data_IF_449221116572
#
_entry.id   IF_449221116572
#
_cell.length_a   1.000
_cell.length_b   1.000
_cell.length_c   1.000
_cell.angle_alpha   90.00
_cell.angle_beta   90.00
_cell.angle_gamma   90.00
#
_symmetry.space_group_name_H-M   'P 1'
#
loop_
_entity.id
_entity.type
_entity.pdbx_description
1 polymer ?
#
# COMPACT_ATOMS: atom_id res chain seq x y z
N UNK A 1 2.29 -3.65 -33.56
CA UNK A 1 2.08 -2.46 -33.12
C UNK A 1 3.17 -1.63 -33.84
N UNK A 2 2.51 0.12 -34.21
CA UNK A 2 3.63 0.50 -34.76
C UNK A 2 4.70 0.83 -33.92
N UNK A 3 6.11 0.76 -34.52
CA UNK A 3 7.05 1.90 -33.99
C UNK A 3 7.05 2.68 -32.90
N UNK A 4 6.18 3.67 -33.44
CA UNK A 4 6.02 4.98 -32.49
C UNK A 4 5.10 4.42 -31.58
N UNK A 5 3.80 3.63 -31.46
CA UNK A 5 3.63 3.02 -30.08
C UNK A 5 4.43 2.59 -29.23
N UNK A 6 5.27 1.97 -29.88
CA UNK A 6 6.70 0.84 -29.10
C UNK A 6 7.31 2.07 -28.51
N UNK A 7 7.82 3.18 -28.92
CA UNK A 7 8.86 4.37 -28.66
C UNK A 7 8.11 4.94 -27.38
N UNK A 8 6.56 5.10 -27.49
CA UNK A 8 5.98 6.01 -26.57
C UNK A 8 5.75 4.95 -25.30
N UNK A 9 5.42 3.46 -25.01
CA UNK A 9 5.37 2.46 -24.23
C UNK A 9 7.13 2.24 -23.61
N UNK A 10 7.98 2.82 -23.95
CA UNK A 10 9.08 2.53 -23.62
C UNK A 10 9.47 3.84 -22.63
N UNK A 11 9.33 4.61 -23.43
CA UNK A 11 9.00 6.01 -23.03
C UNK A 11 8.42 6.08 -21.38
N UNK A 12 7.24 5.66 -21.47
CA UNK A 12 6.29 6.10 -20.30
C UNK A 12 6.44 4.71 -19.60
N UNK A 13 7.43 3.48 -19.71
CA UNK A 13 8.16 2.74 -18.69
C UNK A 13 9.15 3.46 -18.19
N UNK A 14 9.92 3.81 -18.85
CA UNK A 14 11.50 4.12 -18.19
C UNK A 14 10.95 5.53 -17.47
N UNK A 15 9.95 6.12 -17.86
CA UNK A 15 9.59 7.30 -16.69
C UNK A 15 9.29 6.39 -15.01
N UNK A 16 8.05 5.78 -15.31
CA UNK A 16 7.62 5.37 -14.43
C UNK A 16 8.44 4.74 -13.11
N UNK A 17 9.40 4.08 -13.59
CA UNK A 17 10.57 3.44 -13.46
C UNK A 17 11.48 4.39 -12.56
N UNK A 18 11.72 5.46 -13.06
CA UNK A 18 12.51 6.41 -12.49
C UNK A 18 11.96 7.51 -11.55
N UNK A 19 10.19 7.29 -11.61
CA UNK A 19 9.71 7.92 -10.84
C UNK A 19 9.68 7.64 -9.40
N UNK A 20 9.61 6.29 -9.08
CA UNK A 20 9.66 4.84 -8.07
C UNK A 20 10.51 5.21 -7.51
N UNK A 21 11.99 4.87 -8.59
CA UNK A 21 13.22 5.10 -7.78
C UNK A 21 13.55 6.64 -6.86
N UNK A 22 12.66 7.91 -7.53
CA UNK A 22 12.87 9.00 -7.07
C UNK A 22 11.96 8.72 -5.55
N UNK A 23 10.85 8.20 -5.57
CA UNK A 23 10.13 8.73 -4.93
C UNK A 23 10.58 7.88 -3.43
N UNK A 24 11.24 6.16 -3.96
CA UNK A 24 11.70 5.36 -3.08
C UNK A 24 13.22 6.13 -2.19
N UNK A 25 13.76 6.93 -2.87
CA UNK A 25 14.92 7.55 -2.33
C UNK A 25 14.66 8.85 -1.63
N UNK A 26 14.30 9.74 -1.94
CA UNK A 26 13.67 11.05 -2.11
C UNK A 26 11.84 11.41 -1.53
N UNK A 27 11.27 10.30 -1.36
CA UNK A 27 9.37 10.42 -1.49
C UNK A 27 9.16 11.56 -2.28
N UNK A 28 7.55 12.19 -2.60
CA UNK A 28 6.96 12.50 -3.19
C UNK A 28 7.88 13.87 -3.58
N UNK A 29 8.14 14.61 -2.68
CA UNK A 29 8.68 15.79 -2.82
C UNK A 29 9.78 16.07 -3.33
N UNK A 30 10.60 14.75 -3.60
CA UNK A 30 11.21 14.68 -5.02
C UNK A 30 11.58 14.64 -6.81
N UNK A 31 10.21 14.33 -6.33
CA UNK A 31 9.31 14.19 -8.24
C UNK A 31 9.26 15.67 -8.76
N UNK A 32 10.00 15.77 -9.65
CA UNK A 32 10.17 16.93 -10.31
C UNK A 32 10.75 16.72 -11.69
N UNK A 33 9.67 17.06 -13.00
CA UNK A 33 9.94 16.80 -14.08
C UNK A 33 11.04 17.34 -14.72
N UNK A 34 11.37 18.03 -14.95
CA UNK A 34 13.03 18.68 -14.89
C UNK A 34 14.45 17.14 -14.69
N UNK A 35 13.80 16.79 -13.45
CA UNK A 35 14.81 15.92 -13.00
C UNK A 35 14.64 14.43 -13.71
N UNK A 36 12.93 14.25 -14.01
CA UNK A 36 12.87 12.98 -14.45
C UNK A 36 13.34 13.06 -15.80
N UNK A 37 13.14 14.32 -16.71
CA UNK A 37 13.22 13.98 -18.29
C UNK A 37 14.99 14.01 -18.44
N UNK A 38 15.75 15.07 -17.25
CA UNK A 38 16.99 14.69 -17.10
C UNK A 38 17.50 13.08 -17.02
N UNK A 39 17.02 12.02 -16.20
CA UNK A 39 17.15 10.96 -15.87
C UNK A 39 16.92 9.85 -17.12
N UNK A 40 16.00 9.75 -17.69
CA UNK A 40 15.31 9.49 -18.78
C UNK A 40 16.08 10.19 -20.09
N UNK A 41 16.91 11.12 -20.45
CA UNK A 41 17.22 11.23 -21.19
C UNK A 41 16.47 11.60 -22.61
N UNK A 42 15.16 12.32 -22.06
CA UNK A 42 14.06 12.89 -23.27
C UNK A 42 13.68 14.84 -22.37
N UNK A 43 13.30 15.40 -22.98
CA UNK A 43 12.84 16.24 -22.85
C UNK A 43 11.66 16.67 -22.53
N UNK A 44 11.70 17.87 -21.83
CA UNK A 44 10.46 17.79 -20.52
C UNK A 44 8.85 17.94 -21.25
N UNK A 45 9.05 18.34 -22.48
CA UNK A 45 7.96 17.82 -22.96
C UNK A 45 7.18 16.80 -23.82
N UNK A 46 8.34 15.57 -23.73
CA UNK A 46 7.73 14.90 -24.31
C UNK A 46 7.20 13.66 -22.92
N UNK A 47 7.41 14.04 -21.72
CA UNK A 47 7.15 13.65 -20.79
C UNK A 47 5.39 13.45 -20.96
N UNK A 48 5.05 14.74 -20.96
CA UNK A 48 3.63 14.93 -21.59
C UNK A 48 2.91 14.41 -22.24
N UNK A 49 3.49 13.79 -23.39
CA UNK A 49 3.04 13.25 -24.46
C UNK A 49 2.63 11.76 -23.95
N UNK A 50 3.41 11.28 -22.71
CA UNK A 50 3.17 9.72 -22.59
C UNK A 50 2.60 9.87 -20.67
N UNK A 51 2.42 10.63 -20.19
CA UNK A 51 1.08 10.94 -19.13
C UNK A 51 0.96 12.25 -19.28
N UNK A 52 -0.55 12.34 -18.50
CA UNK A 52 -1.02 13.61 -18.33
C UNK A 52 -0.67 14.59 -17.81
N UNK A 53 -0.26 14.25 -16.80
CA UNK A 53 0.41 15.14 -15.34
C UNK A 53 1.56 14.10 -15.09
N UNK A 54 1.96 14.76 -13.58
CA UNK A 54 2.66 13.91 -12.67
C UNK A 54 1.67 13.09 -11.43
N UNK A 55 0.59 13.58 -11.15
CA UNK A 55 -0.36 12.82 -10.41
C UNK A 55 -0.25 11.44 -10.85
N UNK A 56 -1.03 11.12 -12.83
CA UNK A 56 -1.16 10.40 -13.24
C UNK A 56 0.52 9.25 -13.23
N UNK A 57 1.72 10.32 -12.96
CA UNK A 57 2.81 9.16 -12.61
C UNK A 57 2.79 8.75 -11.54
N UNK A 58 2.58 9.37 -10.25
CA UNK A 58 2.50 9.25 -9.28
C UNK A 58 1.11 7.70 -8.94
N UNK A 59 0.20 7.90 -9.05
CA UNK A 59 -0.84 6.81 -9.46
C UNK A 59 -0.26 5.81 -10.27
N UNK A 60 0.17 5.39 -11.03
CA UNK A 60 0.99 4.49 -11.73
C UNK A 60 2.21 3.96 -10.10
N UNK A 61 2.91 4.60 -9.93
CA UNK A 61 3.89 4.21 -9.11
C UNK A 61 2.92 3.68 -7.76
N UNK A 62 2.55 4.29 -7.08
CA UNK A 62 1.08 3.96 -6.01
C UNK A 62 0.79 2.62 -6.65
N UNK A 63 0.37 2.14 -7.78
CA UNK A 63 -0.10 0.73 -8.18
C UNK A 63 0.51 0.22 -8.51
N UNK A 64 1.85 -0.09 -8.69
CA UNK A 64 3.16 -0.81 -8.20
C UNK A 64 3.10 -1.05 -7.27
N UNK A 65 3.20 0.17 -5.59
CA UNK A 65 3.65 -0.18 -4.47
C UNK A 65 2.24 -0.93 -3.75
N UNK A 66 1.05 -0.61 -4.11
CA UNK A 66 -0.19 -1.86 -3.83
C UNK A 66 0.12 -3.08 -4.39
N UNK A 67 0.39 -3.36 -5.43
CA UNK A 67 0.59 -4.74 -5.83
C UNK A 67 2.06 -5.17 -5.11
N UNK A 68 2.69 -4.72 -4.92
CA UNK A 68 3.94 -5.22 -3.81
C UNK A 68 3.68 -5.27 -2.69
N UNK A 69 2.65 -4.86 -1.97
CA UNK A 69 1.98 -4.92 -0.92
C UNK A 69 1.03 -6.11 -0.68
N UNK A 70 0.35 -5.92 -1.64
CA UNK A 70 -0.58 -7.04 -2.15
C UNK A 70 0.46 -8.67 -2.12
N UNK A 71 1.14 -8.42 -2.56
CA UNK A 71 2.00 -9.49 -3.01
C UNK A 71 2.87 -10.26 -1.46
N UNK A 72 3.16 -9.34 -0.50
CA UNK A 72 3.43 -9.39 0.75
C UNK A 72 2.67 -10.30 1.44
N UNK A 73 1.35 -9.00 1.85
CA UNK A 73 0.22 -9.69 2.50
C UNK A 73 0.02 -11.31 2.03
N UNK A 74 -0.07 -11.16 0.84
CA UNK A 74 -0.46 -12.59 0.41
C UNK A 74 -0.04 -14.10 0.53
N UNK A 75 1.67 -13.75 0.25
CA UNK A 75 2.95 -14.56 0.93
C UNK A 75 2.85 -15.00 2.20
N UNK A 76 2.84 -13.44 3.25
CA UNK A 76 2.47 -13.81 4.97
C UNK A 76 1.33 -14.98 5.07
N UNK A 77 0.20 -14.87 4.33
CA UNK A 77 -1.02 -15.58 4.13
C UNK A 77 -0.69 -17.27 3.78
N UNK A 78 0.20 -17.51 3.20
CA UNK A 78 0.05 -18.57 2.08
C UNK A 78 1.43 -19.32 3.41
N UNK A 79 2.56 -18.77 3.66
CA UNK A 79 3.11 -19.26 4.63
C UNK A 79 2.93 -20.62 5.64
N UNK A 80 1.84 -20.13 6.45
CA UNK A 80 1.30 -20.55 7.79
C UNK A 80 -0.19 -21.10 7.42
N UNK A 81 -0.47 -21.42 5.94
CA UNK A 81 -1.67 -22.09 5.54
C UNK A 81 -1.54 -23.94 5.86
N UNK A 82 0.03 -24.28 6.30
CA UNK A 82 0.40 -25.66 6.19
C UNK A 82 0.41 -25.85 7.68
N UNK A 83 0.20 -24.93 8.61
CA UNK A 83 0.45 -24.86 10.13
C UNK A 83 -1.27 -25.45 10.31
N UNK A 84 -1.74 -26.78 10.15
CA UNK A 84 -3.32 -27.66 10.92
C UNK A 84 -3.66 -26.33 12.44
N UNK A 85 -4.47 -25.65 12.27
CA UNK A 85 -5.64 -25.09 13.34
C UNK A 85 -4.80 -23.46 13.74
N UNK A 86 -4.38 -22.68 12.06
CA UNK A 86 -4.38 -21.46 12.03
C UNK A 86 -5.63 -20.85 12.06
N UNK A 87 -5.99 -19.65 12.97
CA UNK A 87 -7.50 -19.18 13.57
C UNK A 87 -7.18 -17.86 12.65
N UNK A 88 -8.48 -17.42 12.34
CA UNK A 88 -8.73 -16.65 11.72
C UNK A 88 -7.97 -14.77 12.14
N UNK A 89 -8.13 -14.78 13.71
CA UNK A 89 -7.31 -14.05 13.98
C UNK A 89 -5.31 -13.83 14.13
N UNK A 90 -4.95 -15.24 13.53
CA UNK A 90 -3.95 -15.45 14.04
C UNK A 90 -3.22 -14.96 12.08
N UNK A 91 -4.21 -14.88 11.07
CA UNK A 91 -4.28 -14.41 9.94
C UNK A 91 -4.53 -12.90 10.25
N UNK A 92 -4.93 -12.15 10.76
CA UNK A 92 -5.37 -10.50 10.45
C UNK A 92 -3.67 -10.46 11.75
N UNK A 93 -3.07 -11.11 12.51
CA UNK A 93 -2.03 -10.68 12.84
C UNK A 93 -0.99 -10.53 12.18
N UNK A 94 -1.09 -11.86 11.37
CA UNK A 94 -0.08 -12.16 10.13
C UNK A 94 0.00 -11.14 9.15
N UNK A 95 -1.08 -10.93 8.54
CA UNK A 95 -1.47 -9.23 8.04
C UNK A 95 -0.69 -7.88 8.56
N UNK A 96 -1.05 -7.85 9.39
CA UNK A 96 -0.46 -6.84 10.43
C UNK A 96 0.58 -6.38 10.83
N UNK A 97 1.30 -7.60 10.50
CA UNK A 97 2.98 -7.75 11.17
C UNK A 97 3.60 -7.51 9.81
N UNK A 98 3.04 -8.40 8.60
CA UNK A 98 3.63 -7.96 7.18
C UNK A 98 3.44 -6.56 6.26
N UNK A 99 2.34 -5.99 7.56
CA UNK A 99 2.07 -4.30 6.45
C UNK A 99 3.42 -3.75 7.28
N UNK A 100 3.43 -4.08 8.58
CA UNK A 100 5.01 -3.01 9.15
C UNK A 100 6.08 -3.33 8.87
N UNK A 101 6.30 -4.52 8.64
CA UNK A 101 7.44 -5.11 7.75
C UNK A 101 7.44 -4.21 6.28
N UNK A 102 6.77 -4.49 5.44
CA UNK A 102 6.45 -3.76 4.47
C UNK A 102 6.46 -2.16 4.04
N UNK A 103 5.88 -1.14 5.63
CA UNK A 103 6.04 -0.11 5.37
C UNK A 103 7.16 0.49 5.87
N UNK A 104 8.30 -0.70 6.75
CA UNK A 104 9.54 -0.12 7.59
C UNK A 104 10.76 -0.58 6.44
N UNK A 105 10.39 -1.60 5.17
CA UNK A 105 11.22 -1.44 4.20
C UNK A 105 11.18 -0.84 3.28
N UNK A 106 10.28 0.00 3.28
CA UNK A 106 9.71 0.76 1.68
C UNK A 106 9.09 2.01 1.84
N UNK A 107 9.58 2.66 3.05
CA UNK A 107 8.82 3.77 4.15
C UNK A 107 8.63 4.71 2.99
N UNK A 108 9.50 5.66 2.38
CA UNK A 108 9.25 6.42 1.27
C UNK A 108 8.14 5.98 0.65
N UNK A 109 8.13 5.20 -0.59
CA UNK A 109 7.15 4.46 -1.11
C UNK A 109 5.63 4.33 -0.59
N UNK A 110 5.91 3.47 0.61
CA UNK A 110 4.35 3.69 1.51
C UNK A 110 4.08 4.56 2.06
N UNK A 111 4.77 5.53 2.42
CA UNK A 111 4.13 6.83 2.64
C UNK A 111 3.62 7.77 1.48
N UNK A 112 3.96 7.59 0.42
CA UNK A 112 3.70 7.86 -0.75
C UNK A 112 2.17 7.84 -1.41
N UNK A 113 1.85 6.31 -0.91
CA UNK A 113 0.15 5.98 -1.14
C UNK A 113 -0.88 6.69 -0.09
N UNK A 114 -0.25 7.30 0.75
CA UNK A 114 -1.15 8.23 2.01
C UNK A 114 -0.99 9.95 1.73
N UNK A 115 0.15 10.42 1.43
CA UNK A 115 0.72 11.72 1.39
C UNK A 115 0.14 12.49 -0.06
N UNK A 116 0.11 11.09 -1.16
CA UNK A 116 -0.24 12.32 -2.42
C UNK A 116 -1.81 12.63 -2.76
N UNK A 117 -1.86 13.58 -2.48
CA UNK A 117 -3.30 14.26 -3.26
C UNK A 117 -3.75 15.03 -4.62
N UNK A 118 -4.20 14.37 -5.32
CA UNK A 118 -4.48 15.12 -6.14
C UNK A 118 -5.04 16.04 -6.14
N UNK A 119 -4.66 17.04 -7.27
CA UNK A 119 -5.83 18.56 -7.09
C UNK A 119 -7.30 18.33 -7.08
N UNK A 120 -7.77 19.11 -6.25
CA UNK A 120 -9.75 19.56 -6.01
C UNK A 120 -10.33 19.18 -7.70
N UNK A 121 -11.16 18.52 -7.71
CA UNK A 121 -12.00 17.28 -9.03
C UNK A 121 -11.22 16.87 -9.73
N UNK A 122 -9.74 16.16 -9.20
CA UNK A 122 -9.47 15.46 -10.17
C UNK A 122 -9.77 13.80 -9.67
N UNK A 123 -10.23 12.81 -10.27
CA UNK A 123 -10.75 11.29 -9.77
C UNK A 123 -10.10 10.84 -9.72
N UNK A 124 -9.26 9.77 -8.47
CA UNK A 124 -8.68 8.99 -8.43
C UNK A 124 -9.01 7.91 -9.76
N UNK A 125 -8.40 7.24 -10.29
CA UNK A 125 -8.24 6.33 -11.38
C UNK A 125 -9.22 5.60 -11.25
N UNK A 126 -10.37 4.43 -11.64
CA UNK A 126 -10.85 3.44 -11.37
C UNK A 126 -10.29 1.86 -11.06
N UNK A 127 -8.83 1.88 -12.04
CA UNK A 127 -7.90 1.30 -11.55
C UNK A 127 -7.28 0.77 -10.21
N UNK A 128 -7.20 1.89 -9.80
CA UNK A 128 -6.33 2.37 -8.61
C UNK A 128 -7.47 1.76 -7.16
N UNK A 129 -8.77 2.29 -7.44
CA UNK A 129 -9.90 2.20 -6.50
C UNK A 129 -10.21 0.77 -6.34
N UNK A 130 -9.85 -0.03 -7.48
CA UNK A 130 -10.47 -1.42 -7.35
C UNK A 130 -8.80 -1.92 -6.80
N UNK A 131 -7.78 -2.02 -6.93
CA UNK A 131 -6.35 -2.27 -6.60
C UNK A 131 -6.19 -1.91 -5.24
N UNK A 132 -7.35 -1.05 -4.31
CA UNK A 132 -7.44 -1.06 -2.86
C UNK A 132 -8.86 -1.99 -2.31
N UNK A 133 -9.24 -1.52 -3.22
CA UNK A 133 -10.43 -2.88 -2.60
C UNK A 133 -9.91 -4.42 -2.55
N UNK A 134 -8.93 -4.81 -3.58
CA UNK A 134 -8.47 -6.41 -3.55
C UNK A 134 -7.89 -6.14 -2.19
N UNK A 135 -7.06 -5.30 -1.93
CA UNK A 135 -6.24 -4.99 -1.04
C UNK A 135 -6.90 -5.39 0.22
N UNK A 136 -8.27 -4.55 0.43
CA UNK A 136 -9.25 -4.78 1.88
C UNK A 136 -9.27 -6.41 1.63
N UNK A 137 -9.75 -6.55 1.00
CA UNK A 137 -10.47 -8.02 0.91
C UNK A 137 -9.48 -9.08 1.47
N UNK A 138 -8.37 -8.94 1.72
CA UNK A 138 -7.12 -9.95 2.42
C UNK A 138 -7.62 -10.07 4.01
N UNK A 139 -8.23 -8.51 4.49
CA UNK A 139 -8.75 -8.55 5.88
C UNK A 139 -10.32 -8.78 5.94
N UNK A 140 -10.90 -8.66 4.94
CA UNK A 140 -12.52 -8.73 5.47
C UNK A 140 -12.54 -10.24 5.27
N UNK A 141 -11.65 -10.92 4.33
CA UNK A 141 -11.44 -12.35 4.71
C UNK A 141 -11.44 -13.07 6.00
N UNK A 142 -10.98 -13.00 6.79
CA UNK A 142 -10.81 -13.73 8.18
C UNK A 142 -11.73 -13.17 9.07
N UNK A 143 -12.10 -12.04 8.54
CA UNK A 143 -13.03 -10.92 9.45
C UNK A 143 -14.35 -11.89 9.03
N UNK A 144 -14.86 -11.92 8.09
CA UNK A 144 -15.82 -12.93 7.74
C UNK A 144 -15.49 -14.34 8.35
N UNK A 145 -14.47 -14.97 8.86
CA UNK A 145 -14.91 -16.26 9.81
C UNK A 145 -15.41 -15.65 10.77
N UNK A 146 -14.29 -14.63 11.20
CA UNK A 146 -14.91 -14.83 13.25
C UNK A 146 -16.04 -13.96 13.23
N UNK A 147 -16.92 -13.21 12.25
CA UNK A 147 -18.37 -12.70 12.47
C UNK A 147 -19.41 -13.00 10.79
N UNK A 148 -19.46 -14.15 11.34
CA UNK A 148 -19.91 -14.51 9.87
C UNK A 148 -21.73 -14.03 9.53
N UNK A 149 -22.02 -13.87 10.80
CA UNK A 149 -23.36 -12.86 10.63
C UNK A 149 -23.36 -11.25 10.49
N UNK A 150 -21.83 -10.83 10.31
CA UNK A 150 -22.15 -9.53 9.68
C UNK A 150 -22.30 -9.59 7.74
N UNK A 151 -22.86 -8.65 7.39
CA UNK A 151 -23.02 -8.14 6.13
C UNK A 151 -21.55 -7.75 5.95
N UNK A 152 -21.74 -7.74 4.37
CA UNK A 152 -20.61 -7.43 3.22
C UNK A 152 -20.10 -5.48 3.61
N UNK A 153 -21.13 -5.09 4.09
CA UNK A 153 -21.10 -3.66 4.25
C UNK A 153 -20.31 -3.24 5.47
N UNK A 154 -20.72 -4.19 6.19
CA UNK A 154 -20.50 -4.21 7.42
C UNK A 154 -19.12 -4.65 7.88
N UNK A 155 -18.70 -5.73 7.41
CA UNK A 155 -17.84 -6.42 7.62
C UNK A 155 -16.54 -5.11 6.88
N UNK A 156 -16.90 -4.70 5.59
CA UNK A 156 -15.90 -3.54 5.19
C UNK A 156 -16.01 -2.61 5.87
N UNK A 157 -16.61 -1.94 6.78
CA UNK A 157 -16.39 -0.48 7.73
C UNK A 157 -15.38 -1.53 8.80
N UNK A 158 -15.78 -2.35 9.71
CA UNK A 158 -14.78 -3.01 10.40
C UNK A 158 -13.24 -3.11 9.81
N UNK A 159 -13.05 -3.53 8.65
CA UNK A 159 -11.94 -4.24 7.97
C UNK A 159 -10.70 -2.73 8.16
N UNK A 160 -11.40 -1.90 7.74
CA UNK A 160 -11.15 -0.32 7.24
C UNK A 160 -10.53 0.30 9.14
N UNK A 161 -11.56 -0.26 10.03
CA UNK A 161 -11.50 0.72 11.30
C UNK A 161 -10.35 -0.18 12.22
N UNK A 162 -10.05 -1.46 11.15
CA UNK A 162 -8.59 -2.21 12.15
C UNK A 162 -7.71 -2.11 10.89
N UNK A 163 -7.89 -1.81 9.74
CA UNK A 163 -6.58 -1.03 9.17
C UNK A 163 -6.59 0.24 9.91
N UNK A 164 -6.94 1.23 9.72
CA UNK A 164 -6.69 2.15 10.64
C UNK A 164 -6.10 2.76 11.88
N UNK A 165 -6.33 1.21 12.71
CA UNK A 165 -5.82 1.17 13.91
C UNK A 165 -4.11 1.03 13.71
N UNK A 166 -4.15 -0.14 12.87
CA UNK A 166 -2.80 -0.79 12.68
C UNK A 166 -2.05 0.21 11.83
N UNK A 167 -2.39 1.21 11.08
CA UNK A 167 -1.65 1.95 10.10
C UNK A 167 -1.56 3.64 10.89
N UNK A 168 -2.37 3.70 11.97
CA UNK A 168 -1.71 4.61 12.83
C UNK A 168 -0.96 4.21 14.18
N UNK A 169 -0.68 3.24 13.85
CA UNK A 169 1.02 2.43 15.13
C UNK A 169 1.45 2.55 14.17
N UNK A 170 1.94 2.02 12.63
CA UNK A 170 2.61 2.05 11.96
C UNK A 170 3.09 3.36 11.60
N UNK A 171 2.04 4.32 11.19
CA UNK A 171 2.71 5.51 10.86
C UNK A 171 3.43 6.48 12.01
N UNK A 172 2.46 6.30 13.16
CA UNK A 172 3.44 7.11 14.41
C UNK A 172 4.69 6.82 14.62
N UNK A 173 5.17 5.39 15.00
CA UNK A 173 6.03 4.45 15.25
C UNK A 173 7.39 4.37 14.10
N UNK A 174 7.00 4.70 13.06
CA UNK A 174 8.12 4.55 11.76
C UNK A 174 8.27 6.13 11.70
N UNK A 175 7.48 7.48 11.88
CA UNK A 175 8.01 9.01 12.35
C UNK A 175 8.96 9.46 13.43
N UNK A 176 8.80 8.62 14.40
CA UNK A 176 9.94 9.09 15.51
C UNK A 176 9.52 10.05 16.21
N UNK A 177 8.02 10.66 16.10
CA UNK A 177 7.06 11.43 16.54
C UNK A 177 7.34 11.49 18.17
N UNK A 178 6.82 10.51 18.51
CA UNK A 178 6.21 9.75 19.80
C UNK A 178 7.41 9.76 20.53
N UNK A 179 7.94 8.75 20.28
CA UNK A 179 9.73 8.27 21.02
C UNK A 179 10.07 7.22 20.29
N UNK A 180 11.50 6.82 19.98
CA UNK A 180 11.93 5.76 18.69
C UNK A 180 11.52 4.66 19.54
N UNK A 181 10.58 3.71 19.03
CA UNK A 181 10.16 2.90 19.50
C UNK A 181 10.93 1.46 18.62
N UNK A 182 11.59 0.40 19.24
CA UNK A 182 12.73 -0.58 17.95
C UNK A 182 10.94 -1.37 17.69
N UNK A 183 11.60 -1.28 16.31
CA UNK A 183 10.64 -1.92 14.94
C UNK A 183 10.01 -3.53 16.30
N UNK A 184 11.10 -3.95 16.39
CA UNK A 184 9.83 -5.62 17.06
C UNK A 184 9.04 -4.99 18.23
N UNK A 185 9.32 -3.98 19.12
CA UNK A 185 8.14 -3.38 19.83
C UNK A 185 6.96 -2.83 19.47
N UNK A 186 7.49 -2.33 18.70
CA UNK A 186 5.98 -1.81 17.65
C UNK A 186 5.27 -2.93 16.83
N UNK A 187 6.18 -4.53 16.55
CA UNK A 187 5.49 -5.60 15.92
C UNK A 187 5.03 -5.94 17.28
N UNK A 188 5.21 -5.78 17.99
CA UNK A 188 4.94 -6.99 19.60
C UNK A 188 3.57 -5.76 19.85
N UNK A 189 3.68 -4.81 20.08
CA UNK A 189 2.09 -4.08 19.75
C UNK A 189 1.20 -4.38 19.34
N UNK A 190 1.13 -4.60 17.91
CA UNK A 190 0.42 -4.67 16.88
C UNK A 190 -0.06 -6.35 17.01
N UNK A 191 0.91 -7.20 17.18
CA UNK A 191 0.11 -8.55 17.71
C UNK A 191 -1.06 -8.47 18.70
N UNK A 192 -0.66 -7.81 20.12
CA UNK A 192 -1.01 -7.86 21.09
C UNK A 192 -2.64 -6.87 20.98
N UNK A 193 -2.61 -5.72 19.81
CA UNK A 193 -3.86 -4.92 19.96
C UNK A 193 -4.40 -5.73 18.75
N UNK A 194 -4.39 -6.49 17.95
CA UNK A 194 -4.89 -7.21 16.50
C UNK A 194 -5.59 -8.20 17.18
N UNK A 195 -4.92 -9.01 18.01
CA UNK A 195 -5.56 -9.91 18.87
C UNK A 195 -6.31 -10.10 19.95
N UNK A 196 -6.34 -8.97 20.69
CA UNK A 196 -7.09 -8.54 21.29
C UNK A 196 -8.77 -8.16 20.83
N UNK A 197 -8.56 -7.56 19.84
CA UNK A 197 -9.26 -7.15 19.18
C UNK A 197 -10.00 -8.80 18.29
N UNK A 198 -9.47 -9.06 17.97
CA UNK A 198 -10.09 -10.05 17.18
C UNK A 198 -10.54 -11.13 17.94
N UNK A 199 -10.33 -11.44 19.17
CA UNK A 199 -10.82 -12.32 20.65
C UNK A 199 -12.31 -11.98 20.93
N UNK A 200 -11.73 -10.36 20.99
CA UNK A 200 -13.17 -9.91 21.39
C UNK A 200 -14.25 -9.67 20.80
N UNK A 201 -14.04 -10.17 19.25
CA UNK A 201 -14.71 -10.23 18.05
C UNK A 201 -15.75 -11.76 18.65
N UNK A 202 -14.63 -12.17 19.27
CA UNK A 202 -15.13 -14.19 18.97
C UNK A 202 -16.39 -14.14 20.15
N UNK A 203 -16.46 -13.06 21.48
CA UNK A 203 -16.86 -13.27 22.59
C UNK A 203 -18.64 -12.16 22.68
N UNK A 204 -18.62 -12.12 21.62
CA UNK A 204 -19.63 -10.93 21.18
C UNK A 204 -20.56 -11.71 20.17
#
# INVERSE_FOLDING_TARGET
MSKTAERRQQLRNALISAAERTIETHGLGGLKARALAYRVGCAVGAIYNVVTDLDDLIFEVNSRTLAALEGQLAAAEQTSGAAEGSTAVDRLVRLGTAYLAFAAAHTLRWRALFEHRPPQGKPMPDRYLEEQRQLFRLVEEPLGELQPHLSSERRALVARSLFSAVHGMVMLGLEEKLQTLPLESLREQIVLIVSTIGRGMLAG
#
